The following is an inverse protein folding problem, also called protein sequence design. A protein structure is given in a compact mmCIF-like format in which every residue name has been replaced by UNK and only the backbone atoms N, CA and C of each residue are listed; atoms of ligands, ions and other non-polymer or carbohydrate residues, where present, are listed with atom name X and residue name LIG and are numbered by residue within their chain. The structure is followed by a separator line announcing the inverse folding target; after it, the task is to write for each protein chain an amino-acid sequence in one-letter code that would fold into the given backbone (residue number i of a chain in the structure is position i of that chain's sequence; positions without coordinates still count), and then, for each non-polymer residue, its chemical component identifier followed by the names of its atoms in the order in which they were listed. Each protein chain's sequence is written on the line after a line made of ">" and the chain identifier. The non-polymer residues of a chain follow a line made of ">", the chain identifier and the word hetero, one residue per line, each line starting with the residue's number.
data_IF_360392537238
#
_entry.id   IF_360392537238
#
_cell.length_a   1.000
_cell.length_b   1.000
_cell.length_c   1.000
_cell.angle_alpha   90.00
_cell.angle_beta   90.00
_cell.angle_gamma   90.00
#
_symmetry.space_group_name_H-M   'P 1'
#
loop_
_entity.id
_entity.type
_entity.pdbx_description
1 polymer ?
#
# COMPACT_ATOMS: atom_id res chain seq x y z
N UNK A 1 -8.09 -40.61 14.43
CA UNK A 1 -8.10 -40.19 12.89
C UNK A 1 -7.84 -39.19 12.72
N UNK A 2 -6.61 -38.86 12.70
CA UNK A 2 -6.57 -37.56 11.55
C UNK A 2 -7.34 -37.22 10.39
N UNK A 3 -8.04 -36.58 10.33
CA UNK A 3 -8.76 -36.18 8.82
C UNK A 3 -8.20 -34.98 8.35
N UNK A 4 -6.86 -35.50 7.09
CA UNK A 4 -6.81 -35.11 5.89
C UNK A 4 -7.37 -33.99 5.58
N UNK A 5 -7.10 -32.69 5.09
CA UNK A 5 -8.03 -31.76 4.26
C UNK A 5 -7.25 -31.95 2.91
N UNK A 6 -8.78 -31.95 1.93
CA UNK A 6 -8.40 -32.69 0.29
C UNK A 6 -7.25 -31.33 0.20
N UNK A 7 -6.16 -31.89 -0.81
CA UNK A 7 -5.08 -31.59 -1.53
C UNK A 7 -6.17 -31.16 -2.68
N UNK A 8 -6.27 -29.84 -2.63
CA UNK A 8 -6.58 -29.05 -4.60
C UNK A 8 -5.53 -29.01 -5.19
N UNK A 9 -4.62 -30.03 -5.37
CA UNK A 9 -3.64 -29.53 -6.40
C UNK A 9 -4.74 -29.43 -7.94
N UNK A 10 -5.01 -28.21 -8.55
CA UNK A 10 -4.28 -27.50 -9.91
C UNK A 10 -4.72 -26.49 -10.01
N UNK A 11 -4.58 -25.15 -9.52
CA UNK A 11 -4.95 -23.84 -10.39
C UNK A 11 -3.29 -23.82 -10.93
N UNK A 12 -3.31 -24.27 -12.65
CA UNK A 12 -2.25 -23.63 -13.34
C UNK A 12 -2.40 -22.63 -14.07
N UNK A 13 -1.42 -21.31 -13.95
CA UNK A 13 -1.36 -19.84 -14.63
C UNK A 13 -1.46 -18.73 -14.06
N UNK A 14 -1.30 -18.30 -13.19
CA UNK A 14 -1.27 -16.97 -12.86
C UNK A 14 -0.78 -16.38 -14.38
N UNK A 15 -1.12 -15.24 -14.62
CA UNK A 15 -0.52 -14.20 -15.87
C UNK A 15 0.93 -14.18 -15.80
N UNK A 16 1.80 -14.13 -16.25
CA UNK A 16 2.87 -14.02 -16.33
C UNK A 16 3.76 -13.99 -15.27
N UNK A 17 4.10 -14.56 -13.98
CA UNK A 17 5.72 -14.20 -13.08
C UNK A 17 5.58 -13.79 -12.04
N UNK A 18 4.07 -14.30 -11.55
CA UNK A 18 3.13 -14.89 -10.00
C UNK A 18 2.23 -15.87 -9.68
N UNK A 19 3.04 -17.06 -8.94
CA UNK A 19 3.02 -18.09 -8.95
C UNK A 19 1.65 -17.73 -7.67
N UNK A 20 0.81 -18.82 -7.42
CA UNK A 20 0.37 -18.77 -5.88
C UNK A 20 0.87 -18.94 -5.06
N UNK A 21 2.21 -19.79 -5.21
CA UNK A 21 2.93 -20.11 -3.95
C UNK A 21 4.11 -18.67 -3.68
N UNK A 22 3.90 -17.52 -4.29
CA UNK A 22 4.65 -16.09 -4.33
C UNK A 22 3.72 -15.41 -3.71
N UNK A 23 2.66 -16.20 -3.00
CA UNK A 23 1.56 -15.09 -2.15
C UNK A 23 1.95 -15.17 -0.78
N UNK A 24 2.00 -14.75 0.24
CA UNK A 24 1.81 -14.54 1.85
C UNK A 24 1.07 -13.42 2.07
N UNK A 25 0.32 -13.52 3.59
CA UNK A 25 -0.56 -12.63 4.33
C UNK A 25 0.52 -12.09 5.27
N UNK A 26 -0.11 -10.99 5.97
CA UNK A 26 0.29 -9.98 7.21
C UNK A 26 1.13 -11.63 8.11
N UNK A 27 0.51 -12.49 8.30
CA UNK A 27 0.85 -13.88 9.22
C UNK A 27 2.06 -13.96 9.27
N UNK A 28 2.85 -14.16 8.29
CA UNK A 28 4.12 -14.58 7.49
C UNK A 28 5.39 -13.46 7.66
N UNK A 29 4.45 -12.06 7.75
CA UNK A 29 5.69 -11.21 8.39
C UNK A 29 6.05 -11.29 9.80
N UNK A 30 6.95 -10.52 10.35
CA UNK A 30 7.75 -10.85 11.71
C UNK A 30 6.73 -9.94 12.58
N UNK A 31 5.90 -10.28 13.70
CA UNK A 31 4.94 -9.91 14.51
C UNK A 31 3.85 -9.90 13.64
N UNK A 32 3.71 -10.11 12.67
CA UNK A 32 2.32 -9.45 12.07
C UNK A 32 1.12 -10.23 12.10
N UNK A 33 1.16 -11.32 12.69
CA UNK A 33 0.03 -12.28 13.23
C UNK A 33 -0.89 -11.30 14.12
N UNK A 34 -0.73 -10.25 14.60
CA UNK A 34 -1.32 -9.48 15.50
C UNK A 34 -2.45 -8.82 14.86
N UNK A 35 -1.38 -8.31 13.96
CA UNK A 35 -1.91 -7.18 13.18
C UNK A 35 -3.10 -7.37 11.81
N UNK A 36 -2.54 -8.80 11.63
CA UNK A 36 -3.38 -9.63 10.58
C UNK A 36 -4.77 -10.03 11.04
N UNK A 37 -4.91 -10.03 12.48
CA UNK A 37 -6.48 -10.71 13.05
C UNK A 37 -7.42 -9.16 13.38
N UNK A 38 -6.14 -8.21 13.46
CA UNK A 38 -6.88 -6.65 12.99
C UNK A 38 -7.34 -6.18 12.04
N UNK A 39 -6.96 -6.48 11.19
CA UNK A 39 -6.96 -6.04 9.71
C UNK A 39 -8.38 -7.17 8.74
N UNK A 40 -8.31 -8.09 9.54
CA UNK A 40 -9.66 -8.95 9.66
C UNK A 40 -10.79 -8.33 9.56
N UNK A 41 -11.15 -7.41 10.26
CA UNK A 41 -12.18 -7.24 10.85
C UNK A 41 -12.94 -6.05 10.10
N UNK A 42 -11.69 -5.01 9.61
CA UNK A 42 -12.02 -4.35 8.42
C UNK A 42 -11.97 -5.19 7.03
N UNK A 43 -11.52 -5.45 6.70
CA UNK A 43 -11.94 -6.57 5.41
C UNK A 43 -13.16 -7.26 5.25
N UNK A 44 -13.53 -7.65 6.87
CA UNK A 44 -15.49 -8.74 6.70
C UNK A 44 -16.11 -7.00 6.16
N UNK A 45 -16.18 -5.75 6.49
CA UNK A 45 -16.37 -4.69 6.46
C UNK A 45 -16.37 -4.47 4.87
N UNK A 46 -15.26 -4.41 4.66
CA UNK A 46 -15.09 -3.91 3.01
C UNK A 46 -15.92 -5.35 2.24
N UNK A 47 -15.63 -6.69 2.84
CA UNK A 47 -16.59 -7.61 1.90
C UNK A 47 -18.09 -7.50 1.87
N UNK A 48 -18.60 -6.98 3.00
CA UNK A 48 -20.07 -6.35 3.68
C UNK A 48 -20.30 -5.22 2.34
N UNK A 49 -18.85 -4.40 1.70
CA UNK A 49 -19.67 -3.35 1.07
C UNK A 49 -20.03 -3.70 -0.17
N UNK A 50 -18.33 -4.91 -0.97
CA UNK A 50 -18.50 -5.55 -2.15
C UNK A 50 -19.93 -6.71 -2.40
N UNK A 51 -20.47 -7.29 -1.54
CA UNK A 51 -21.72 -7.69 -1.47
C UNK A 51 -22.95 -6.58 -1.80
N UNK A 52 -23.47 -5.61 -1.32
CA UNK A 52 -23.99 -4.79 -1.23
C UNK A 52 -24.03 -3.85 -2.79
N UNK A 53 -22.92 -3.57 -2.74
CA UNK A 53 -22.70 -2.32 -3.72
C UNK A 53 -22.86 -3.29 -5.13
N UNK A 54 -21.74 -4.63 -5.28
CA UNK A 54 -21.85 -5.29 -6.58
C UNK A 54 -20.51 -4.99 -7.06
N UNK A 55 -19.99 -6.15 -7.81
CA UNK A 55 -19.23 -6.09 -8.33
C UNK A 55 -18.72 -5.21 -9.28
N UNK A 56 -19.36 -4.67 -10.00
CA UNK A 56 -19.56 -3.38 -11.48
C UNK A 56 -19.15 -2.41 -10.29
N UNK A 57 -19.62 -2.07 -9.53
CA UNK A 57 -19.08 -0.16 -8.47
C UNK A 57 -17.94 -1.06 -7.90
N UNK A 58 -17.73 -2.23 -7.47
CA UNK A 58 -16.43 -2.19 -7.41
C UNK A 58 -14.95 -1.88 -7.76
N UNK A 59 -15.21 -2.44 -9.14
CA UNK A 59 -14.25 -2.47 -10.35
C UNK A 59 -14.41 -0.77 -11.08
N UNK A 60 -15.38 -0.05 -10.47
CA UNK A 60 -15.19 1.55 -10.92
C UNK A 60 -14.28 2.05 -9.81
N UNK A 61 -14.69 1.68 -8.85
CA UNK A 61 -13.91 2.30 -7.92
C UNK A 61 -12.80 2.03 -7.33
N UNK A 62 -12.22 0.31 -8.04
CA UNK A 62 -10.57 0.23 -8.73
C UNK A 62 -10.42 1.32 -9.88
N UNK A 63 -11.16 1.12 -10.60
CA UNK A 63 -10.21 1.93 -11.90
C UNK A 63 -10.02 3.23 -11.75
N UNK A 64 -10.99 4.43 -10.58
CA UNK A 64 -10.85 5.77 -10.06
C UNK A 64 -9.59 5.72 -9.40
N UNK A 65 -8.76 4.34 -8.64
CA UNK A 65 -7.77 4.39 -8.21
C UNK A 65 -6.96 3.73 -8.38
N UNK A 66 -7.16 3.46 -9.67
CA UNK A 66 -5.95 2.92 -10.96
C UNK A 66 -5.28 1.43 -10.45
N UNK A 67 -6.26 0.67 -9.48
CA UNK A 67 -6.23 -0.70 -9.40
C UNK A 67 -6.31 -1.46 -10.42
N UNK A 68 -5.51 -2.83 -10.35
CA UNK A 68 -5.34 -3.54 -11.54
C UNK A 68 -6.41 -5.02 -10.90
N UNK A 69 -7.55 -4.82 -12.37
CA UNK A 69 -8.60 -5.92 -12.63
C UNK A 69 -7.77 -7.65 -12.58
N UNK A 70 -7.67 -8.50 -11.94
CA UNK A 70 -6.92 -9.47 -12.61
C UNK A 70 -7.71 -10.09 -13.43
N UNK A 71 -7.83 -10.79 -14.03
CA UNK A 71 -8.46 -12.07 -15.07
C UNK A 71 -7.92 -13.28 -14.79
N UNK A 72 -7.27 -13.46 -13.88
CA UNK A 72 -7.04 -15.26 -13.01
C UNK A 72 -7.40 -14.65 -11.86
N UNK A 73 -7.58 -16.11 -11.19
CA UNK A 73 -8.28 -16.21 -10.09
C UNK A 73 -7.45 -17.40 -8.76
N UNK A 74 -7.62 -17.04 -8.12
CA UNK A 74 -6.11 -17.73 -6.91
C UNK A 74 -6.93 -19.73 -6.18
N UNK A 75 -8.43 -18.65 -6.12
CA UNK A 75 -9.74 -19.98 -5.89
C UNK A 75 -10.61 -20.06 -7.21
N UNK A 76 -12.02 -21.14 -7.52
CA UNK A 76 -12.90 -21.14 -8.58
C UNK A 76 -13.75 -20.10 -7.03
N UNK A 77 -13.94 -20.59 -6.22
CA UNK A 77 -14.93 -18.92 -5.39
C UNK A 77 -14.46 -17.70 -5.35
N UNK A 78 -13.22 -17.48 -5.66
CA UNK A 78 -13.00 -16.02 -6.16
C UNK A 78 -13.90 -15.07 -6.98
N UNK A 79 -14.40 -14.31 -6.62
CA UNK A 79 -15.20 -13.42 -7.77
C UNK A 79 -14.82 -11.82 -8.34
N UNK A 80 -13.81 -11.72 -7.32
CA UNK A 80 -12.71 -10.69 -7.82
C UNK A 80 -11.42 -10.83 -7.36
N UNK A 81 -10.22 -10.47 -8.12
CA UNK A 81 -9.14 -10.07 -7.60
C UNK A 81 -8.86 -8.66 -7.94
N UNK A 82 -8.34 -8.26 -7.77
CA UNK A 82 -7.65 -6.50 -7.43
C UNK A 82 -6.22 -6.67 -6.72
N UNK A 83 -5.43 -6.07 -7.69
CA UNK A 83 -4.21 -5.73 -7.48
C UNK A 83 -3.48 -4.60 -7.24
N UNK A 84 -2.80 -4.31 -5.73
CA UNK A 84 -2.52 -2.93 -5.65
C UNK A 84 -0.87 -2.50 -6.19
N UNK A 85 -0.08 -1.69 -6.76
CA UNK A 85 1.09 -1.69 -6.92
C UNK A 85 1.23 -0.56 -6.43
N UNK A 86 1.24 0.43 -5.54
CA UNK A 86 1.73 1.83 -5.07
C UNK A 86 3.39 2.17 -5.39
N UNK A 87 4.26 1.13 -5.04
CA UNK A 87 5.91 1.45 -5.33
C UNK A 87 6.11 0.01 -5.81
N UNK A 88 7.66 0.64 -6.56
CA UNK A 88 8.09 -0.32 -6.74
C UNK A 88 8.92 -1.58 -6.16
N UNK A 89 8.50 -3.17 -6.52
CA UNK A 89 9.07 -4.07 -5.74
C UNK A 89 7.68 -4.44 -4.14
N UNK A 90 6.42 -3.27 -4.52
CA UNK A 90 5.37 -3.89 -3.53
C UNK A 90 4.16 -4.06 -4.67
N UNK A 91 3.43 -5.35 -3.91
CA UNK A 91 2.65 -5.75 -4.81
C UNK A 91 1.57 -6.62 -3.72
N UNK A 92 0.06 -6.13 -3.31
CA UNK A 92 -0.69 -6.61 -2.43
C UNK A 92 -2.20 -7.17 -3.84
N UNK A 93 -2.52 -8.00 -3.07
CA UNK A 93 -3.87 -8.77 -4.19
C UNK A 93 -4.97 -8.68 -2.83
N UNK A 94 -5.55 -8.01 -3.43
CA UNK A 94 -7.13 -7.92 -2.48
C UNK A 94 -8.01 -8.78 -3.50
N UNK A 95 -8.77 -10.13 -2.63
CA UNK A 95 -9.23 -10.73 -3.39
C UNK A 95 -10.92 -11.08 -2.38
N UNK A 96 -11.57 -11.26 -3.27
CA UNK A 96 -13.12 -11.06 -2.54
C UNK A 96 -13.54 -12.56 -3.34
N UNK A 97 -14.00 -13.26 -2.14
CA UNK A 97 -14.67 -14.10 -2.16
C UNK A 97 -16.19 -14.72 -1.43
N UNK A 98 -17.13 -15.47 -2.48
CA UNK A 98 -18.57 -15.35 -2.09
C UNK A 98 -18.67 -16.55 -1.84
N UNK A 99 -19.18 -17.69 -0.66
CA UNK A 99 -19.32 -18.81 -0.20
C UNK A 99 -21.01 -18.84 0.08
N UNK A 100 -21.93 -19.98 -0.84
CA UNK A 100 -23.43 -19.70 -0.01
C UNK A 100 -23.63 -20.03 1.56
N UNK A 101 -22.70 -20.79 2.07
CA UNK A 101 -22.73 -20.95 4.01
C UNK A 101 -22.25 -19.93 4.66
N UNK A 102 -20.72 -19.08 3.92
CA UNK A 102 -20.24 -18.24 5.05
C UNK A 102 -20.10 -17.10 4.23
N UNK A 103 -20.63 -17.25 3.60
CA UNK A 103 -21.15 -15.59 2.76
C UNK A 103 -19.86 -15.01 2.01
N UNK A 104 -20.14 -13.20 1.97
CA UNK A 104 -18.75 -12.65 1.80
C UNK A 104 -17.79 -12.60 2.32
N UNK A 105 -16.57 -12.94 1.97
CA UNK A 105 -15.12 -12.71 2.54
C UNK A 105 -14.28 -11.91 1.68
N UNK A 106 -13.19 -10.78 2.29
CA UNK A 106 -12.11 -10.50 1.88
C UNK A 106 -10.37 -10.93 2.14
N UNK A 107 -9.91 -11.04 1.49
CA UNK A 107 -8.45 -11.41 2.05
C UNK A 107 -7.41 -10.92 0.96
N UNK A 108 -6.41 -9.97 1.90
CA UNK A 108 -4.99 -9.44 1.02
C UNK A 108 -4.01 -10.35 1.16
N UNK A 109 -3.53 -10.50 0.08
CA UNK A 109 -2.04 -11.32 -0.39
C UNK A 109 -0.90 -10.40 -0.60
N UNK A 110 -0.11 -10.40 -0.05
CA UNK A 110 1.36 -9.76 -0.54
C UNK A 110 1.86 -10.56 -0.96
N UNK A 111 3.13 -10.00 -2.25
CA UNK A 111 4.19 -11.12 -2.77
C UNK A 111 4.99 -11.51 -1.89
N UNK A 112 5.54 -12.66 -1.79
CA UNK A 112 6.22 -13.06 -1.25
C UNK A 112 7.83 -12.54 -1.19
N UNK A 113 8.61 -11.79 -1.89
CA UNK A 113 9.62 -10.85 -2.31
C UNK A 113 9.29 -9.75 -0.95
N UNK A 114 8.32 -9.31 -0.97
CA UNK A 114 7.79 -8.04 0.01
C UNK A 114 8.86 -8.52 1.90
N UNK A 115 8.57 -9.74 1.76
CA UNK A 115 9.28 -10.39 2.77
C UNK A 115 11.02 -10.06 3.20
N UNK A 116 11.41 -9.32 4.22
CA UNK A 116 12.84 -9.00 4.10
C UNK A 116 13.03 -7.64 3.35
N UNK A 117 11.88 -7.16 2.61
CA UNK A 117 12.38 -6.04 2.00
C UNK A 117 11.56 -5.21 2.49
N UNK A 118 10.03 -4.94 3.20
CA UNK A 118 9.36 -4.06 3.90
C UNK A 118 9.38 -4.09 4.94
N UNK A 119 9.45 -3.74 6.28
CA UNK A 119 8.70 -3.45 7.51
C UNK A 119 7.48 -4.19 7.56
N UNK A 120 7.12 -4.70 8.87
CA UNK A 120 5.39 -5.40 9.01
C UNK A 120 4.91 -4.14 9.31
N UNK A 121 4.97 -3.04 9.68
CA UNK A 121 3.97 -1.96 10.14
C UNK A 121 3.96 -1.12 8.75
N UNK A 122 4.89 -1.27 7.79
CA UNK A 122 4.98 -0.45 6.15
C UNK A 122 3.79 -1.58 5.80
N UNK A 123 3.84 -2.80 5.77
CA UNK A 123 3.02 -4.32 4.98
C UNK A 123 1.72 -3.82 5.89
N UNK A 124 1.12 -3.22 6.54
CA UNK A 124 0.11 -2.75 7.64
C UNK A 124 -0.44 -1.95 6.85
N UNK A 125 0.76 -0.58 6.69
CA UNK A 125 -0.01 0.94 6.34
C UNK A 125 -0.70 0.41 5.08
N UNK A 126 0.12 -0.77 4.44
CA UNK A 126 -0.56 -0.32 2.97
C UNK A 126 -1.52 -0.73 2.45
N UNK A 127 -1.89 -2.50 3.22
CA UNK A 127 -3.55 -2.91 3.30
C UNK A 127 -4.29 -1.90 3.79
N UNK A 128 -3.88 -0.93 5.06
CA UNK A 128 -4.76 -0.14 5.71
C UNK A 128 -5.31 0.82 4.27
N UNK A 129 -4.41 1.11 3.89
CA UNK A 129 -4.39 2.51 2.34
C UNK A 129 -5.21 1.88 1.72
N UNK A 130 -4.98 0.90 1.02
CA UNK A 130 -5.86 0.06 -0.21
C UNK A 130 -7.67 -0.05 0.27
N UNK A 131 -7.27 -0.33 1.73
CA UNK A 131 -9.13 -0.75 2.41
C UNK A 131 -9.66 0.57 2.93
N UNK A 132 -9.36 1.48 2.84
CA UNK A 132 -9.45 2.77 3.40
C UNK A 132 -10.11 3.12 1.86
N UNK A 133 -9.33 3.52 1.19
CA UNK A 133 -9.26 3.40 -0.33
C UNK A 133 -10.43 3.51 -1.31
N UNK A 134 -10.41 2.48 -1.24
CA UNK A 134 -11.43 1.81 -1.84
C UNK A 134 -13.03 1.46 -0.86
N UNK A 135 -12.96 1.19 0.79
CA UNK A 135 -14.03 1.32 0.97
C UNK A 135 -15.02 2.86 0.80
N UNK A 136 -13.49 4.19 1.27
CA UNK A 136 -14.23 5.34 0.72
C UNK A 136 -14.91 5.52 -0.79
N UNK A 137 -14.41 5.23 -1.42
CA UNK A 137 -15.00 5.12 -3.10
C UNK A 137 -16.46 4.79 -3.63
N UNK A 138 -16.76 3.49 -2.37
CA UNK A 138 -17.64 2.54 -2.59
C UNK A 138 -18.51 3.76 -1.56
N UNK A 139 -18.53 3.91 -0.73
CA UNK A 139 -19.56 5.02 0.30
C UNK A 139 -19.78 6.68 -0.33
N UNK A 140 -18.66 7.46 -0.85
CA UNK A 140 -18.87 8.15 -1.15
C UNK A 140 -18.50 8.70 -2.47
N UNK A 141 -19.56 9.42 -3.32
CA UNK A 141 -19.46 9.68 -4.85
C UNK A 141 -19.06 11.48 -5.42
N UNK A 142 -18.71 11.91 -4.12
CA UNK A 142 -18.56 13.04 -4.34
C UNK A 142 -17.22 13.79 -5.31
N UNK A 143 -17.21 14.53 -6.50
CA UNK A 143 -15.87 14.49 -7.46
C UNK A 143 -15.76 15.99 -6.54
N UNK A 144 -14.88 16.56 -5.48
CA UNK A 144 -14.57 18.04 -5.12
C UNK A 144 -13.18 18.17 -4.93
N UNK A 145 -12.12 18.91 -6.19
CA UNK A 145 -10.88 18.98 -5.89
C UNK A 145 -10.47 19.53 -4.52
N UNK A 146 -9.97 19.04 -3.47
CA UNK A 146 -9.08 19.12 -2.54
C UNK A 146 -7.82 19.09 -2.65
N UNK A 147 -7.25 20.14 -1.64
CA UNK A 147 -5.69 20.24 -1.40
C UNK A 147 -5.66 20.39 0.21
N UNK A 148 -4.59 19.34 0.83
CA UNK A 148 -4.58 18.89 2.20
C UNK A 148 -2.84 18.81 2.36
N UNK A 149 -2.47 19.56 3.08
CA UNK A 149 -0.44 20.00 3.41
C UNK A 149 -0.57 19.30 4.71
N UNK A 150 0.35 18.34 4.93
CA UNK A 150 0.40 17.91 6.38
C UNK A 150 2.11 18.11 6.56
N UNK A 151 2.16 18.03 7.63
CA UNK A 151 3.46 18.25 8.57
C UNK A 151 4.23 16.84 8.56
N UNK A 152 5.97 16.43 7.92
CA UNK A 152 6.58 15.41 8.61
C UNK A 152 7.15 16.50 9.97
N UNK A 153 6.94 15.32 10.91
CA UNK A 153 7.72 15.27 11.97
C UNK A 153 8.61 14.48 12.69
N UNK A 154 9.27 14.93 14.21
CA UNK A 154 9.87 14.03 14.40
C UNK A 154 11.16 13.42 13.48
N UNK A 155 11.84 11.80 13.62
CA UNK A 155 12.94 11.34 13.75
C UNK A 155 12.84 11.04 11.39
N UNK A 156 11.74 10.95 11.38
CA UNK A 156 11.48 10.76 10.19
C UNK A 156 12.16 11.96 9.40
N UNK A 157 11.33 13.46 9.85
CA UNK A 157 12.07 14.62 9.30
C UNK A 157 13.58 14.98 9.75
N UNK A 158 14.12 14.09 10.80
CA UNK A 158 15.14 14.75 10.87
C UNK A 158 16.52 13.50 10.26
N UNK A 159 15.80 12.53 10.02
CA UNK A 159 16.33 11.41 8.84
C UNK A 159 16.84 12.17 7.45
N UNK A 160 15.28 12.73 6.58
CA UNK A 160 15.16 13.49 5.40
C UNK A 160 15.85 14.63 5.34
N UNK A 161 15.84 15.64 6.25
CA UNK A 161 16.21 16.58 6.47
C UNK A 161 18.73 16.57 6.26
N UNK A 162 18.72 15.16 6.64
CA UNK A 162 20.52 15.34 6.71
C UNK A 162 20.84 14.62 5.46
N UNK A 163 19.61 13.60 4.84
CA UNK A 163 20.24 13.09 3.11
C UNK A 163 20.86 13.84 2.35
N UNK A 164 22.29 12.99 1.68
CA UNK A 164 22.50 13.73 0.86
C UNK A 164 21.44 13.79 -0.17
N UNK A 165 21.81 15.04 -1.30
CA UNK A 165 21.58 15.49 -2.20
C UNK A 165 20.99 13.90 -3.59
N UNK A 166 22.66 13.57 -3.57
CA UNK A 166 22.43 12.50 -4.62
C UNK A 166 21.44 11.45 -3.75
N UNK A 167 22.04 11.25 -2.94
CA UNK A 167 21.52 9.89 -2.24
C UNK A 167 19.49 9.73 -2.26
N UNK A 168 19.15 11.29 -2.27
CA UNK A 168 18.15 11.25 -2.21
C UNK A 168 16.95 11.36 -3.85
N UNK A 169 18.29 11.63 -4.26
CA UNK A 169 17.93 11.97 -5.95
C UNK A 169 17.52 10.43 -6.56
N UNK A 170 18.56 9.59 -6.07
CA UNK A 170 18.71 8.51 -6.47
C UNK A 170 17.71 7.50 -5.68
N UNK A 171 17.31 7.40 -4.70
CA UNK A 171 15.96 7.05 -3.83
C UNK A 171 14.67 7.45 -4.65
N UNK A 172 14.24 8.31 -5.13
CA UNK A 172 13.34 8.74 -5.59
C UNK A 172 13.28 8.06 -7.08
N UNK A 173 13.70 7.99 -7.84
CA UNK A 173 14.23 7.50 -8.86
C UNK A 173 13.71 6.31 -8.86
N UNK A 174 14.53 5.05 -8.00
CA UNK A 174 14.38 4.07 -7.96
C UNK A 174 12.70 3.65 -7.17
N UNK A 175 11.94 4.47 -6.61
CA UNK A 175 10.36 5.08 -6.46
C UNK A 175 9.73 4.93 -7.61
N UNK A 176 10.34 5.62 -8.37
CA UNK A 176 9.20 5.86 -10.16
C UNK A 176 9.18 7.34 -9.21
N UNK A 177 9.49 8.15 -8.54
CA UNK A 177 9.12 9.53 -8.41
C UNK A 177 9.67 10.55 -9.60
N UNK A 178 9.43 11.92 -9.14
CA UNK A 178 10.73 12.79 -10.02
C UNK A 178 10.86 13.73 -8.89
N UNK A 179 11.47 14.26 -9.28
CA UNK A 179 12.13 15.05 -8.19
C UNK A 179 13.27 16.10 -8.95
N UNK A 180 12.44 17.87 -8.24
CA UNK A 180 13.13 18.83 -8.58
C UNK A 180 14.65 19.18 -7.52
N UNK A 181 15.43 19.39 -7.51
CA UNK A 181 16.42 19.66 -6.33
C UNK A 181 16.78 21.30 -6.64
N UNK A 182 16.82 22.24 -6.16
CA UNK A 182 17.52 23.20 -6.26
C UNK A 182 18.57 23.52 -5.22
N UNK A 183 18.57 22.76 -3.94
CA UNK A 183 19.63 22.65 -3.19
C UNK A 183 19.83 21.74 -1.85
N UNK A 184 20.04 20.95 -1.49
CA UNK A 184 20.82 20.43 -0.13
C UNK A 184 19.07 20.62 0.84
N UNK A 185 18.68 21.98 0.90
CA UNK A 185 17.79 23.03 2.06
C UNK A 185 16.30 22.93 0.97
N UNK A 186 16.50 23.03 -0.26
CA UNK A 186 15.64 23.24 -1.17
C UNK A 186 15.28 21.93 -2.18
N UNK A 187 14.19 21.36 -1.49
CA UNK A 187 13.74 19.91 -3.03
C UNK A 187 11.89 19.89 -3.07
N UNK A 188 11.54 19.29 -4.20
CA UNK A 188 10.54 18.86 -4.00
C UNK A 188 10.43 17.26 -4.50
N UNK A 189 9.80 16.21 -4.34
CA UNK A 189 9.93 15.12 -4.83
C UNK A 189 8.13 15.03 -5.20
N UNK A 190 7.87 14.30 -6.23
CA UNK A 190 6.41 13.93 -6.92
C UNK A 190 5.93 12.55 -6.89
N UNK A 191 5.05 11.73 -6.29
CA UNK A 191 4.53 10.93 -6.73
C UNK A 191 2.47 10.49 -6.93
N UNK A 192 2.19 10.05 -7.60
CA UNK A 192 1.36 9.56 -7.77
C UNK A 192 0.35 8.09 -7.30
N UNK A 193 0.18 7.83 -5.95
CA UNK A 193 -0.05 7.08 -5.01
C UNK A 193 -1.36 6.24 -6.02
N UNK A 194 -2.26 7.52 -6.30
CA UNK A 194 -3.16 6.71 -7.09
C UNK A 194 -3.56 7.72 -8.52
N UNK A 195 -4.36 7.56 -9.26
CA UNK A 195 -4.56 8.54 -10.67
C UNK A 195 -5.09 9.61 -9.65
N UNK A 196 -6.24 9.56 -9.26
CA UNK A 196 -7.02 10.91 -8.85
C UNK A 196 -6.30 11.26 -8.11
N UNK A 197 -4.78 11.21 -7.32
CA UNK A 197 -4.13 11.63 -5.96
C UNK A 197 -2.68 11.71 -6.54
N UNK A 198 -2.45 13.27 -6.61
CA UNK A 198 -0.79 13.67 -6.95
C UNK A 198 -0.57 13.78 -5.33
N UNK A 199 0.69 13.91 -5.29
CA UNK A 199 1.67 13.79 -4.00
C UNK A 199 3.12 14.44 -4.00
N UNK A 200 3.11 15.31 -3.27
CA UNK A 200 4.33 16.37 -3.26
C UNK A 200 4.57 16.41 -1.72
N UNK A 201 6.05 15.82 -1.95
CA UNK A 201 6.89 15.64 -0.48
C UNK A 201 8.05 16.94 -0.96
N UNK A 202 8.33 17.82 -0.04
CA UNK A 202 8.68 19.26 -0.12
C UNK A 202 9.39 19.72 1.15
N UNK A 203 10.94 19.56 1.14
CA UNK A 203 11.94 20.15 2.03
C UNK A 203 12.10 21.73 1.81
N UNK A 204 11.75 22.31 2.48
CA UNK A 204 12.47 24.09 2.79
C UNK A 204 12.88 24.51 4.33
N UNK A 205 13.85 24.72 3.90
CA UNK A 205 14.89 25.17 4.76
C UNK A 205 14.99 23.31 5.96
N UNK A 206 14.39 23.73 7.17
CA UNK A 206 14.17 23.02 7.98
C UNK A 206 12.82 21.93 8.57
N UNK A 207 12.02 22.34 7.22
CA UNK A 207 10.69 22.23 7.32
C UNK A 207 10.29 20.85 6.31
N UNK A 208 9.65 19.92 6.31
CA UNK A 208 9.49 18.67 5.37
C UNK A 208 7.91 18.98 5.82
N UNK A 209 6.87 18.79 4.45
CA UNK A 209 5.94 18.66 4.09
C UNK A 209 5.44 18.09 2.79
N UNK A 210 4.00 17.35 3.59
CA UNK A 210 3.75 16.13 2.01
C UNK A 210 2.27 17.16 1.66
N UNK A 211 2.17 17.72 0.62
CA UNK A 211 1.05 18.06 0.17
C UNK A 211 0.20 17.14 -1.16
N UNK A 212 -1.05 16.72 -0.74
CA UNK A 212 -1.71 16.32 -1.15
C UNK A 212 -2.68 17.30 -2.58
N UNK A 213 -3.09 16.93 -3.88
CA UNK A 213 -4.06 17.50 -4.56
C UNK A 213 -4.79 16.44 -5.35
N UNK A 214 -5.93 16.14 -4.84
CA UNK A 214 -6.80 15.10 -5.55
C UNK A 214 -8.36 15.72 -6.24
N UNK A 215 -8.62 14.64 -6.88
CA UNK A 215 -10.29 15.11 -7.60
C UNK A 215 -11.27 14.68 -6.87
N UNK A 216 -11.23 13.38 -5.71
CA UNK A 216 -11.82 13.62 -4.82
C UNK A 216 -11.41 13.51 -3.31
N UNK A 217 -12.03 14.06 -2.32
CA UNK A 217 -11.57 14.67 -1.24
C UNK A 217 -11.66 13.12 -0.43
N UNK A 218 -10.23 12.63 0.02
CA UNK A 218 -9.85 11.40 0.66
C UNK A 218 -9.94 11.29 2.09
N UNK A 219 -9.96 10.42 2.65
CA UNK A 219 -9.93 10.87 4.42
C UNK A 219 -8.60 11.53 4.77
N UNK A 220 -8.40 12.41 5.73
CA UNK A 220 -7.28 12.26 6.37
C UNK A 220 -6.55 11.63 7.06
N UNK A 221 -7.00 10.36 7.20
CA UNK A 221 -6.55 9.40 8.06
C UNK A 221 -5.53 8.47 6.54
N UNK A 222 -6.52 8.33 5.75
CA UNK A 222 -5.41 7.85 4.56
C UNK A 222 -4.66 8.64 3.86
N UNK A 223 -4.37 9.98 3.92
CA UNK A 223 -3.60 10.71 3.67
C UNK A 223 -2.40 10.62 4.30
N UNK A 224 -2.56 10.88 5.92
CA UNK A 224 -1.38 10.52 6.41
C UNK A 224 -1.03 9.46 6.48
N UNK A 225 -1.16 8.33 6.59
CA UNK A 225 -0.89 6.84 5.92
C UNK A 225 0.57 6.82 4.51
N UNK A 226 -0.60 7.41 3.82
CA UNK A 226 0.81 7.51 2.28
C UNK A 226 1.64 8.23 3.16
N UNK A 227 1.31 9.73 2.96
CA UNK A 227 2.51 10.17 3.87
C UNK A 227 3.91 9.68 4.74
N UNK A 228 3.17 8.82 5.48
CA UNK A 228 3.88 8.37 6.13
C UNK A 228 4.52 6.83 5.22
N UNK A 229 3.90 6.34 4.41
CA UNK A 229 4.38 5.16 4.03
C UNK A 229 5.64 5.56 2.92
N UNK A 230 5.40 6.29 2.10
CA UNK A 230 6.06 7.18 1.11
C UNK A 230 7.44 7.55 1.69
N UNK A 231 7.46 8.58 2.61
CA UNK A 231 8.37 8.76 3.68
C UNK A 231 8.94 7.70 3.98
N UNK A 232 8.96 6.65 4.57
CA UNK A 232 9.72 5.30 4.87
C UNK A 232 9.94 4.84 3.59
N UNK A 233 9.50 5.15 2.30
CA UNK A 233 9.87 3.90 1.56
C UNK A 233 11.04 5.16 0.43
N UNK A 234 11.62 5.99 0.63
CA UNK A 234 12.56 7.21 0.30
C UNK A 234 13.55 6.78 1.33
N UNK A 235 13.11 6.82 2.70
CA UNK A 235 14.48 6.66 3.87
C UNK A 235 14.96 4.87 3.48
N UNK A 236 13.98 3.96 3.61
CA UNK A 236 14.37 2.39 2.95
C UNK A 236 15.59 2.47 1.69
N UNK A 237 14.91 3.29 0.74
CA UNK A 237 15.89 3.30 -0.88
C UNK A 237 16.83 3.86 -0.33
N UNK A 238 16.66 5.15 0.55
CA UNK A 238 17.98 5.90 0.67
C UNK A 238 19.38 5.51 1.49
N UNK A 239 18.61 4.49 2.36
CA UNK A 239 19.79 3.21 3.15
C UNK A 239 19.92 1.83 2.33
N UNK A 240 19.35 1.81 1.75
CA UNK A 240 20.22 0.88 0.49
C UNK A 240 21.08 0.91 -0.38
N UNK A 241 21.19 2.48 -0.37
CA UNK A 241 22.42 2.96 -1.50
C UNK A 241 23.44 3.50 -0.86
N UNK A 242 22.66 3.98 0.97
CA UNK A 242 23.90 4.16 1.53
C UNK A 242 23.25 3.81 3.21
N UNK A 243 24.18 2.65 3.57
CA UNK A 243 23.69 2.09 4.72
C UNK A 243 24.17 2.55 6.29
N UNK A 244 24.86 4.11 5.97
CA UNK A 244 25.28 5.04 7.55
C UNK A 244 23.84 5.81 7.45
N UNK A 245 22.86 5.49 6.83
CA UNK A 245 21.72 6.43 6.86
C UNK A 245 21.12 5.83 8.58
N UNK A 246 20.29 6.40 8.95
CA UNK A 246 20.39 6.05 10.64
C UNK A 246 18.43 5.49 10.15
N UNK A 247 17.79 4.82 11.15
CA UNK A 247 16.95 3.27 10.40
C UNK A 247 15.78 4.15 11.44
N UNK A 248 14.59 4.69 10.87
CA UNK A 248 13.63 5.23 11.40
C UNK A 248 13.24 4.62 12.73
N UNK A 249 13.67 3.27 12.90
CA UNK A 249 13.18 2.43 14.44
C UNK A 249 14.30 2.01 14.59
N UNK A 250 15.08 2.33 15.87
CA UNK A 250 15.68 0.79 16.21
C UNK A 250 14.25 -0.16 17.17
N UNK A 251 14.57 -1.15 15.94
CA UNK A 251 13.86 -2.21 16.66
C UNK A 251 13.61 -3.59 15.21
N UNK A 252 14.75 -4.11 15.52
CA UNK A 252 14.76 -5.69 15.50
C UNK A 252 14.30 -5.60 16.89
N UNK A 253 13.18 -6.12 17.32
CA UNK A 253 12.61 -6.47 18.65
C UNK A 253 13.35 -6.80 19.46
N UNK A 254 13.13 -6.21 20.64
CA UNK A 254 13.87 -6.27 22.20
C UNK A 254 14.25 -8.28 21.78
#
# INVERSE_FOLDING_TARGET
>A
MRRSLPRENTCKVGAKGLSYFDLVTLKEFKGGFGWHQRIKHDLKELASLFLLKGITKVVSAAGKLGLEVLNWRPYESAKLAIKFSPLPNVVLILLFTYNEEFGANANIFLERRMLGYIPTEEAVGLEEVLIDALSFLLTHEEERSAVETLPIEGKRRDILLMLPEQILKESVIHLKGSISLSSRERWETIFQPFPILRMVIKRDGSSVTVTFTSHTPLPGTLLRNLAWLYCNAILREARRIDNTIPPISNNLLP
#
